data_IF_959981043406
#
_entry.id   IF_959981043406
#
_cell.length_a   1.000
_cell.length_b   1.000
_cell.length_c   1.000
_cell.angle_alpha   90.00
_cell.angle_beta   90.00
_cell.angle_gamma   90.00
#
_symmetry.space_group_name_H-M   'P 1'
#
loop_
_entity.id
_entity.type
_entity.pdbx_description
1 polymer ?
#
# COMPACT_ATOMS: atom_id res chain seq x y z
N UNK A 1 46.99 44.93 -27.45
CA UNK A 1 45.64 45.05 -27.00
C UNK A 1 44.82 44.36 -27.54
N UNK A 2 44.32 43.38 -27.92
CA UNK A 2 43.13 42.57 -28.40
C UNK A 2 42.11 42.46 -27.21
N UNK A 3 40.77 43.10 -27.08
CA UNK A 3 40.13 42.56 -26.43
C UNK A 3 38.68 41.46 -26.59
N UNK A 4 39.02 40.34 -25.66
CA UNK A 4 38.40 39.79 -26.13
C UNK A 4 36.59 39.38 -25.17
N UNK A 5 35.37 39.75 -25.97
CA UNK A 5 34.66 40.40 -25.55
C UNK A 5 33.82 38.90 -25.62
N UNK A 6 33.84 38.42 -24.16
CA UNK A 6 33.06 37.02 -24.08
C UNK A 6 31.64 36.96 -23.72
N UNK A 7 31.06 36.63 -24.88
CA UNK A 7 29.30 36.81 -24.78
C UNK A 7 28.60 35.54 -23.41
N UNK A 8 28.24 35.90 -22.82
CA UNK A 8 27.36 35.37 -21.77
C UNK A 8 26.34 34.84 -22.11
N UNK A 9 25.96 33.74 -22.62
CA UNK A 9 24.58 32.79 -22.67
C UNK A 9 24.36 32.58 -21.81
N UNK A 10 22.88 33.53 -21.39
CA UNK A 10 22.12 33.31 -20.48
C UNK A 10 21.44 32.42 -21.20
N UNK A 11 21.08 31.10 -20.67
CA UNK A 11 20.34 29.73 -21.37
C UNK A 11 18.85 30.26 -20.10
N UNK A 12 17.81 30.61 -20.98
CA UNK A 12 16.62 30.95 -20.51
C UNK A 12 15.88 29.50 -20.47
N UNK A 13 16.00 28.46 -19.42
CA UNK A 13 15.50 27.60 -19.53
C UNK A 13 13.94 27.86 -19.08
N UNK A 14 13.07 28.08 -20.46
CA UNK A 14 11.79 27.50 -20.44
C UNK A 14 10.94 26.05 -19.40
N UNK A 15 11.00 26.75 -18.82
CA UNK A 15 10.04 26.03 -18.19
C UNK A 15 8.79 25.52 -18.61
N UNK A 16 8.54 24.86 -19.85
CA UNK A 16 7.51 24.46 -20.40
C UNK A 16 6.61 23.72 -19.76
N UNK A 17 5.54 23.95 -19.34
CA UNK A 17 4.36 23.61 -18.42
C UNK A 17 4.46 22.50 -19.51
N UNK A 18 4.28 20.81 -18.64
CA UNK A 18 3.90 19.47 -19.14
C UNK A 18 2.53 19.65 -19.07
N UNK A 19 2.04 19.54 -20.48
CA UNK A 19 0.67 19.71 -20.88
C UNK A 19 -0.36 18.98 -20.39
N UNK A 20 -1.10 19.02 -19.45
CA UNK A 20 -1.81 18.38 -18.52
C UNK A 20 -3.33 18.06 -19.63
N UNK A 21 -3.32 16.89 -19.45
CA UNK A 21 -4.69 16.68 -20.18
C UNK A 21 -6.27 17.11 -18.83
N UNK A 22 -7.21 17.34 -19.78
CA UNK A 22 -7.99 18.15 -19.05
C UNK A 22 -9.28 17.22 -18.94
N UNK A 23 -9.49 16.88 -17.33
CA UNK A 23 -10.53 15.75 -17.39
C UNK A 23 -11.52 16.06 -16.40
N UNK A 24 -12.20 15.42 -15.92
CA UNK A 24 -13.61 15.31 -15.19
C UNK A 24 -12.69 14.75 -14.27
N UNK A 25 -12.65 14.81 -12.83
CA UNK A 25 -12.06 13.87 -11.76
C UNK A 25 -13.14 14.05 -10.46
N UNK A 26 -14.14 12.96 -10.67
CA UNK A 26 -15.22 12.65 -9.86
C UNK A 26 -14.68 12.66 -8.62
N UNK A 27 -15.19 13.41 -7.04
CA UNK A 27 -14.67 12.70 -6.10
C UNK A 27 -15.12 11.34 -5.22
N UNK A 28 -14.12 10.76 -5.04
CA UNK A 28 -13.75 9.85 -3.98
C UNK A 28 -15.63 9.10 -3.82
N UNK A 29 -15.96 8.00 -4.59
CA UNK A 29 -16.99 7.77 -3.52
C UNK A 29 -17.18 5.97 -3.77
N UNK A 30 -16.90 5.73 -2.63
CA UNK A 30 -16.56 3.75 -2.19
C UNK A 30 -18.34 3.09 -3.16
N UNK A 31 -19.07 3.75 -3.06
CA UNK A 31 -20.36 2.78 -3.61
C UNK A 31 -19.85 2.26 -5.00
N UNK A 32 -19.28 3.51 -6.12
CA UNK A 32 -19.13 3.56 -7.35
C UNK A 32 -17.89 2.96 -7.20
N UNK A 33 -16.20 2.83 -6.02
CA UNK A 33 -15.45 2.03 -5.86
C UNK A 33 -16.00 0.30 -6.22
N UNK A 34 -16.56 -0.01 -5.33
CA UNK A 34 -17.13 -1.46 -5.07
C UNK A 34 -18.39 -2.17 -6.60
N UNK A 35 -18.59 -0.99 -7.18
CA UNK A 35 -19.51 -1.36 -7.93
C UNK A 35 -18.44 -1.60 -9.38
N UNK A 36 -17.03 -0.75 -9.58
CA UNK A 36 -16.45 -0.96 -10.85
C UNK A 36 -15.58 -1.84 -10.32
N UNK A 37 -15.33 -2.39 -8.69
CA UNK A 37 -14.45 -3.39 -8.37
C UNK A 37 -15.13 -4.20 -7.59
N UNK A 38 -16.26 -5.33 -8.19
CA UNK A 38 -16.88 -5.88 -7.41
C UNK A 38 -15.98 -6.97 -6.62
N UNK A 39 -15.38 -7.60 -6.60
CA UNK A 39 -14.15 -8.27 -5.62
C UNK A 39 -13.16 -7.91 -4.83
N UNK A 40 -13.60 -6.15 -5.04
CA UNK A 40 -12.40 -5.53 -3.84
C UNK A 40 -13.91 -5.34 -2.45
N UNK A 41 -13.63 -5.22 -1.28
CA UNK A 41 -13.74 -4.96 -0.08
C UNK A 41 -12.99 -4.09 0.79
N UNK A 42 -14.03 -3.64 1.40
CA UNK A 42 -13.56 -2.29 2.80
C UNK A 42 -14.09 -2.77 4.11
N UNK A 43 -12.90 -2.55 4.93
CA UNK A 43 -13.62 -2.30 6.58
C UNK A 43 -13.20 -1.15 6.93
N UNK A 44 -14.30 -0.85 6.99
CA UNK A 44 -13.83 1.08 8.23
C UNK A 44 -15.02 0.76 9.57
N UNK A 45 -14.32 -0.48 10.43
CA UNK A 45 -14.24 -0.18 11.95
C UNK A 45 -13.73 0.22 12.37
N UNK A 46 -14.20 1.19 13.73
CA UNK A 46 -13.28 1.45 14.81
C UNK A 46 -12.53 0.69 15.87
N UNK A 47 -12.42 -1.06 15.30
CA UNK A 47 -11.63 -1.89 16.10
C UNK A 47 -10.41 -1.35 15.36
N UNK A 48 -9.73 -1.06 16.15
CA UNK A 48 -8.11 -0.80 15.74
C UNK A 48 -7.57 -2.36 16.25
N UNK A 49 -6.82 -2.50 15.35
CA UNK A 49 -5.96 -3.76 15.47
C UNK A 49 -5.86 -4.45 17.54
N UNK A 50 -6.30 -5.60 17.03
CA UNK A 50 -6.24 -5.84 18.59
C UNK A 50 -4.71 -6.61 19.16
N UNK A 51 -4.49 -6.31 20.31
CA UNK A 51 -2.75 -6.01 20.52
C UNK A 51 -3.19 -7.12 22.13
N UNK A 52 -2.06 -8.44 21.86
CA UNK A 52 -2.00 -9.14 22.71
C UNK A 52 -0.46 -9.54 23.28
N UNK A 53 -0.29 -9.52 24.33
CA UNK A 53 1.53 -9.47 24.72
C UNK A 53 1.60 -10.54 25.82
N UNK A 54 2.22 -11.42 25.39
CA UNK A 54 2.93 -12.60 26.66
C UNK A 54 4.11 -12.12 27.36
N UNK A 55 4.53 -12.23 28.24
CA UNK A 55 5.75 -12.13 28.89
C UNK A 55 6.14 -14.01 28.24
N UNK A 56 7.90 -13.28 28.07
CA UNK A 56 8.63 -14.51 27.59
C UNK A 56 9.59 -15.15 27.73
N UNK A 57 9.83 -15.47 28.53
CA UNK A 57 12.15 -16.34 29.11
C UNK A 57 12.31 -16.15 27.66
N UNK A 58 14.19 -15.81 28.01
CA UNK A 58 14.41 -15.98 27.06
C UNK A 58 14.87 -17.11 26.29
N UNK A 59 14.79 -17.90 26.54
CA UNK A 59 14.92 -19.32 25.56
C UNK A 59 13.55 -19.64 24.76
N UNK A 60 12.46 -18.72 24.98
CA UNK A 60 11.43 -18.84 24.08
C UNK A 60 11.73 -17.77 23.07
N UNK A 61 11.93 -16.85 23.78
CA UNK A 61 12.69 -15.61 22.51
C UNK A 61 13.75 -16.14 21.41
N UNK A 62 14.63 -16.83 22.27
CA UNK A 62 15.45 -17.43 21.12
C UNK A 62 14.85 -18.47 20.37
N UNK A 63 14.15 -19.35 20.64
CA UNK A 63 13.13 -20.10 19.74
C UNK A 63 12.32 -19.61 18.72
N UNK A 64 11.58 -18.50 19.37
CA UNK A 64 10.67 -17.68 18.20
C UNK A 64 11.45 -16.86 16.95
N UNK A 65 12.96 -16.66 17.80
CA UNK A 65 13.93 -15.64 16.56
C UNK A 65 14.30 -16.61 15.09
N UNK A 66 14.75 -18.11 16.26
CA UNK A 66 15.63 -18.86 15.14
C UNK A 66 14.64 -19.49 14.89
N UNK A 67 13.84 -19.24 13.98
CA UNK A 67 12.85 -19.90 13.47
C UNK A 67 13.03 -19.26 12.05
N UNK A 68 13.61 -18.41 11.81
CA UNK A 68 13.69 -16.89 10.90
C UNK A 68 15.23 -16.93 10.23
N UNK A 69 15.53 -16.59 9.23
CA UNK A 69 16.31 -16.16 8.35
C UNK A 69 16.92 -15.41 8.61
N UNK A 70 18.43 -15.04 8.21
CA UNK A 70 19.30 -13.75 9.03
C UNK A 70 18.88 -12.39 8.33
N UNK A 71 18.18 -12.45 7.02
CA UNK A 71 17.54 -11.37 6.58
C UNK A 71 16.12 -11.56 6.36
N UNK A 72 15.23 -12.34 6.98
CA UNK A 72 13.74 -12.52 7.06
C UNK A 72 13.52 -11.59 8.52
N UNK A 73 12.56 -11.22 8.10
CA UNK A 73 11.63 -10.18 8.73
C UNK A 73 11.24 -11.33 9.82
N UNK A 74 11.39 -10.91 10.79
CA UNK A 74 11.25 -11.91 12.41
C UNK A 74 9.70 -12.28 12.78
N UNK A 75 8.77 -11.65 11.89
CA UNK A 75 7.38 -12.30 12.45
C UNK A 75 6.69 -13.40 11.36
N UNK A 76 5.90 -14.18 12.59
CA UNK A 76 5.16 -15.15 12.32
C UNK A 76 3.78 -14.46 11.86
N UNK A 77 3.31 -14.81 10.74
CA UNK A 77 1.86 -14.45 10.11
C UNK A 77 0.91 -15.70 10.13
N UNK A 78 -0.42 -15.60 10.04
CA UNK A 78 -1.37 -16.18 10.35
C UNK A 78 -2.76 -16.00 9.95
N UNK A 79 -3.77 -16.23 9.42
CA UNK A 79 -4.49 -16.20 9.00
C UNK A 79 -5.72 -15.88 10.36
N UNK A 80 -6.77 -15.60 11.11
CA UNK A 80 -7.23 -15.37 12.18
C UNK A 80 -9.10 -15.26 11.83
N UNK A 81 -9.36 -16.38 11.05
CA UNK A 81 -10.59 -16.43 10.40
C UNK A 81 -11.77 -16.21 11.76
N UNK A 82 -11.76 -16.81 12.78
CA UNK A 82 -12.31 -16.60 13.96
C UNK A 82 -12.62 -15.33 13.79
N UNK A 83 -11.58 -14.51 14.28
CA UNK A 83 -12.18 -12.64 14.48
C UNK A 83 -12.78 -12.21 13.44
N UNK A 84 -12.31 -12.69 12.00
CA UNK A 84 -12.42 -12.15 10.70
C UNK A 84 -14.07 -12.14 11.24
N UNK A 85 -14.95 -13.00 10.87
CA UNK A 85 -16.56 -13.84 11.21
C UNK A 85 -17.07 -12.92 12.17
N UNK A 86 -16.24 -12.77 13.56
CA UNK A 86 -16.71 -11.99 15.19
C UNK A 86 -16.52 -10.82 14.33
N UNK A 87 -15.80 -9.72 13.87
CA UNK A 87 -16.03 -8.72 13.75
C UNK A 87 -16.66 -7.99 12.09
N UNK A 88 -17.28 -9.14 11.10
CA UNK A 88 -17.46 -9.10 9.89
C UNK A 88 -16.47 -8.30 8.92
N UNK A 89 -14.97 -8.37 9.24
CA UNK A 89 -14.42 -8.43 8.09
C UNK A 89 -13.76 -9.27 7.23
N UNK A 90 -13.46 -8.92 6.06
CA UNK A 90 -13.26 -10.27 5.19
C UNK A 90 -11.56 -10.85 5.19
N UNK A 91 -10.85 -10.35 5.63
CA UNK A 91 -9.70 -11.19 5.88
C UNK A 91 -8.93 -10.13 7.82
N UNK A 92 -8.81 -10.89 8.37
CA UNK A 92 -7.59 -10.63 9.60
C UNK A 92 -6.99 -11.73 9.49
N UNK A 93 -5.90 -11.00 9.95
CA UNK A 93 -4.37 -11.50 10.30
C UNK A 93 -3.64 -11.25 11.47
N UNK A 94 -2.57 -11.85 12.05
CA UNK A 94 -2.03 -11.78 13.30
C UNK A 94 -0.82 -11.89 12.47
N UNK A 95 -0.02 -11.32 13.56
CA UNK A 95 1.56 -10.54 13.38
C UNK A 95 1.88 -10.76 14.74
N UNK A 96 2.56 -12.15 15.10
CA UNK A 96 3.67 -12.83 16.18
C UNK A 96 4.93 -11.73 15.92
N UNK A 97 5.46 -11.22 16.57
CA UNK A 97 6.58 -10.33 16.82
C UNK A 97 7.20 -10.66 18.00
N UNK A 98 8.58 -10.66 18.28
CA UNK A 98 9.01 -10.14 19.28
C UNK A 98 9.66 -8.40 19.37
N UNK A 99 9.27 -8.17 20.82
CA UNK A 99 9.96 -6.27 20.52
C UNK A 99 10.66 -6.26 21.78
N UNK A 100 12.17 -5.71 21.07
CA UNK A 100 12.87 -5.77 22.14
C UNK A 100 12.43 -4.61 23.30
N UNK A 101 12.84 -5.06 24.10
CA UNK A 101 12.94 -5.01 25.43
C UNK A 101 13.10 -3.11 25.45
N UNK A 102 12.57 -1.99 26.22
CA UNK A 102 12.50 -0.76 26.46
C UNK A 102 12.16 -0.71 27.77
N UNK A 103 13.23 -0.37 28.15
CA UNK A 103 13.81 -0.24 29.87
C UNK A 103 12.83 -0.51 30.76
N UNK A 104 13.59 -1.67 31.40
CA UNK A 104 13.53 -2.34 32.49
C UNK A 104 12.10 -3.38 32.14
N UNK A 105 11.71 -3.56 31.29
CA UNK A 105 10.39 -4.12 30.58
C UNK A 105 11.14 -6.16 30.45
N UNK A 106 10.13 -6.91 30.85
CA UNK A 106 10.28 -8.07 31.01
C UNK A 106 10.36 -8.64 29.31
N UNK A 107 10.37 -9.65 29.02
CA UNK A 107 10.62 -9.86 27.20
C UNK A 107 9.05 -10.05 27.17
N UNK A 108 8.56 -9.83 25.53
CA UNK A 108 7.67 -10.26 25.71
C UNK A 108 7.37 -10.95 24.26
N UNK A 109 6.36 -11.81 23.73
CA UNK A 109 5.89 -11.77 22.62
C UNK A 109 4.71 -11.33 22.27
N UNK A 110 4.47 -10.47 21.08
CA UNK A 110 3.44 -9.60 20.63
C UNK A 110 2.61 -9.99 19.56
N UNK A 111 1.33 -10.26 20.03
CA UNK A 111 0.37 -10.58 18.50
C UNK A 111 -0.44 -9.47 18.46
N UNK A 112 -0.16 -9.09 17.06
CA UNK A 112 -0.98 -7.80 16.26
C UNK A 112 -1.92 -8.25 15.84
N UNK A 113 -3.61 -8.57 15.62
CA UNK A 113 -4.29 -8.94 15.17
C UNK A 113 -5.00 -7.79 14.12
N UNK A 114 -4.55 -7.71 13.14
CA UNK A 114 -4.67 -6.64 11.76
C UNK A 114 -6.16 -6.84 10.75
N UNK A 115 -7.09 -6.31 10.95
CA UNK A 115 -8.12 -6.42 10.16
C UNK A 115 -7.52 -5.46 8.54
N UNK A 116 -7.49 -6.41 7.89
CA UNK A 116 -7.21 -5.62 6.20
C UNK A 116 -8.20 -4.64 5.89
N UNK A 117 -7.85 -3.33 5.87
CA UNK A 117 -8.50 -2.08 5.70
C UNK A 117 -9.20 -2.15 4.25
N UNK A 118 -8.26 -2.66 3.24
CA UNK A 118 -8.94 -3.12 2.28
C UNK A 118 -8.29 -4.77 1.36
N UNK A 119 -9.59 -5.47 0.95
CA UNK A 119 -8.86 -6.62 0.24
C UNK A 119 -9.58 -6.92 -1.26
N UNK A 120 -8.88 -7.51 -1.40
CA UNK A 120 -9.21 -7.94 -3.02
C UNK A 120 -9.33 -9.02 -3.07
N UNK A 121 -10.46 -9.86 -3.77
CA UNK A 121 -10.19 -11.38 -4.02
C UNK A 121 -9.60 -11.70 -5.33
N UNK A 122 -8.44 -12.63 -5.39
CA UNK A 122 -8.41 -12.66 -6.77
C UNK A 122 -8.41 -14.43 -7.20
N UNK A 123 -8.01 -15.14 -7.81
CA UNK A 123 -8.25 -16.51 -8.31
C UNK A 123 -7.51 -17.45 -7.29
N UNK A 124 -6.15 -16.77 -6.80
CA UNK A 124 -5.47 -17.71 -6.03
C UNK A 124 -6.03 -17.29 -4.57
N UNK A 125 -6.52 -16.57 -4.10
CA UNK A 125 -6.72 -16.33 -2.40
C UNK A 125 -7.08 -14.85 -2.46
N UNK A 126 -6.54 -13.73 -1.32
CA UNK A 126 -7.15 -11.99 -1.30
C UNK A 126 -5.79 -11.85 -1.26
N UNK A 127 -5.35 -10.90 -1.72
CA UNK A 127 -4.78 -9.57 -1.84
C UNK A 127 -5.45 -8.81 -0.36
N UNK A 128 -4.65 -8.41 0.75
CA UNK A 128 -5.24 -7.85 1.72
C UNK A 128 -4.12 -6.55 2.11
N UNK A 129 -4.44 -5.25 2.24
CA UNK A 129 -4.05 -4.44 2.71
C UNK A 129 -3.88 -3.72 4.26
N UNK A 130 -2.91 -3.06 4.94
CA UNK A 130 -3.61 -1.98 5.94
C UNK A 130 -2.52 -1.20 5.69
N UNK A 131 -2.73 0.53 6.19
CA UNK A 131 -1.92 1.30 6.64
C UNK A 131 -2.59 2.17 7.57
N UNK A 132 -1.24 1.86 8.68
CA UNK A 132 -1.49 2.70 9.63
C UNK A 132 -0.17 4.15 9.74
N UNK A 133 0.18 4.16 8.78
CA UNK A 133 1.06 5.36 8.71
C UNK A 133 2.26 5.67 9.39
N UNK A 134 2.97 6.37 10.32
CA UNK A 134 4.09 6.14 10.65
C UNK A 134 4.53 4.68 11.58
N UNK A 135 3.07 3.67 11.78
CA UNK A 135 2.96 2.69 12.42
C UNK A 135 3.39 1.68 11.37
N UNK A 136 3.70 2.29 10.19
CA UNK A 136 3.97 1.07 9.21
C UNK A 136 2.26 0.76 8.37
N UNK A 137 2.56 -0.19 8.23
CA UNK A 137 1.33 -1.31 7.38
C UNK A 137 2.38 -2.35 6.30
N UNK A 138 1.09 -2.59 5.61
CA UNK A 138 1.68 -4.40 5.02
C UNK A 138 0.55 -4.18 3.92
N UNK A 139 1.02 -4.95 2.62
CA UNK A 139 0.51 -5.95 2.03
C UNK A 139 0.84 -7.26 1.65
N UNK A 140 -0.28 -8.02 2.26
CA UNK A 140 -0.29 -9.62 2.53
C UNK A 140 -0.74 -10.28 1.40
N UNK A 141 -0.40 -11.73 1.26
CA UNK A 141 -1.14 -12.19 0.22
C UNK A 141 -1.80 -13.50 1.78
N UNK A 142 -3.09 -13.77 1.75
CA UNK A 142 -4.45 -14.74 1.89
C UNK A 142 -4.20 -16.25 0.73
N UNK A 143 -4.00 -16.89 1.03
CA UNK A 143 -3.93 -17.97 0.08
C UNK A 143 -4.99 -18.63 0.02
N UNK A 144 -5.69 -19.57 -0.79
CA UNK A 144 -6.83 -20.44 -0.60
C UNK A 144 -7.18 -21.38 0.62
N UNK A 145 -5.25 -21.46 1.02
CA UNK A 145 -5.28 -22.39 2.49
C UNK A 145 -5.66 -21.76 4.22
N UNK A 146 -5.61 -20.60 3.25
CA UNK A 146 -5.52 -19.66 4.89
C UNK A 146 -4.19 -18.85 4.94
N UNK A 147 -3.00 -19.74 4.56
CA UNK A 147 -1.66 -19.47 4.24
C UNK A 147 -1.53 -17.98 4.48
N UNK A 148 -0.99 -16.84 5.10
CA UNK A 148 -0.98 -15.59 4.90
C UNK A 148 1.01 -15.46 4.81
N UNK A 149 1.10 -15.08 3.68
CA UNK A 149 2.49 -14.24 2.89
C UNK A 149 2.67 -12.72 3.13
N UNK A 150 3.81 -12.09 3.92
CA UNK A 150 3.79 -10.91 4.03
C UNK A 150 4.27 -10.76 2.25
N UNK A 151 3.58 -10.00 1.62
CA UNK A 151 4.68 -9.55 -0.04
C UNK A 151 5.40 -8.31 0.32
N UNK A 152 4.88 -7.10 1.14
CA UNK A 152 5.60 -6.19 1.32
C UNK A 152 5.28 -5.09 2.83
N UNK A 153 6.48 -4.24 3.30
CA UNK A 153 6.02 -3.36 4.11
C UNK A 153 5.65 -2.41 3.58
N UNK A 154 4.19 -1.75 3.79
CA UNK A 154 4.00 -0.73 2.78
C UNK A 154 2.88 -0.11 3.31
N UNK A 155 2.75 0.89 3.33
CA UNK A 155 1.29 2.08 3.52
C UNK A 155 0.22 1.99 3.04
N UNK A 156 -0.42 0.38 2.52
CA UNK A 156 -1.23 0.46 1.05
C UNK A 156 -2.60 1.23 1.75
N UNK A 157 -3.10 1.91 0.73
CA UNK A 157 -4.01 3.08 0.57
C UNK A 157 -5.30 2.05 -0.48
N UNK A 158 -5.22 1.40 -1.68
CA UNK A 158 -6.24 0.58 -2.02
C UNK A 158 -5.10 -0.30 -3.22
N UNK A 159 -6.59 -1.12 -3.95
CA UNK A 159 -5.97 -2.32 -4.48
C UNK A 159 -6.98 -1.99 -5.65
N UNK A 160 -6.46 -2.20 -6.86
CA UNK A 160 -7.09 -2.18 -8.51
C UNK A 160 -6.70 -3.51 -9.58
N UNK A 161 -7.71 -3.95 -10.32
CA UNK A 161 -7.11 -4.49 -10.93
C UNK A 161 -7.84 -4.31 -12.45
N UNK A 162 -6.26 -4.66 -13.25
CA UNK A 162 -6.09 -4.60 -14.84
C UNK A 162 -5.59 -5.69 -15.42
N UNK A 163 -6.04 -5.48 -16.98
CA UNK A 163 -5.20 -6.78 -17.63
C UNK A 163 -4.11 -7.45 -17.30
N UNK A 164 -2.87 -6.47 -16.64
CA UNK A 164 -1.82 -6.99 -16.66
C UNK A 164 -1.56 -6.93 -15.20
N UNK A 165 -1.98 -7.39 -14.10
CA UNK A 165 -2.17 -7.54 -13.13
C UNK A 165 -3.02 -6.81 -11.91
N UNK A 166 -2.84 -6.41 -10.52
CA UNK A 166 -3.19 -5.94 -9.79
C UNK A 166 -2.48 -4.63 -9.43
N UNK A 167 -2.68 -3.18 -9.69
CA UNK A 167 -2.18 -2.28 -9.39
C UNK A 167 -2.83 -1.72 -7.46
N UNK A 168 -1.09 -1.72 -6.84
CA UNK A 168 -1.57 -0.99 -5.27
C UNK A 168 -1.17 0.22 -5.77
N UNK A 169 -2.29 1.31 -4.86
CA UNK A 169 -1.71 2.64 -4.75
C UNK A 169 -0.75 2.42 -2.87
N UNK A 170 0.04 3.16 -2.37
CA UNK A 170 0.59 2.86 -1.66
C UNK A 170 1.41 4.83 -1.61
N UNK A 171 1.23 5.59 -0.12
CA UNK A 171 1.74 6.28 0.34
C UNK A 171 2.39 7.08 1.58
N UNK A 172 2.20 7.65 2.44
CA UNK A 172 2.61 8.21 3.34
C UNK A 172 3.01 10.08 3.37
N UNK A 173 2.06 10.49 3.94
CA UNK A 173 2.31 12.12 4.05
C UNK A 173 2.77 12.38 5.97
N UNK A 174 3.99 12.29 6.14
CA UNK A 174 4.48 12.78 7.41
C UNK A 174 5.44 13.99 7.50
N UNK A 175 5.03 15.30 8.16
CA UNK A 175 6.09 16.59 7.95
C UNK A 175 6.78 16.67 6.99
N UNK A 176 8.12 16.59 6.40
CA UNK A 176 8.48 17.43 5.53
C UNK A 176 8.06 16.00 4.29
N UNK A 177 7.65 15.12 4.50
CA UNK A 177 7.74 13.81 3.38
C UNK A 177 5.93 13.67 2.85
N UNK A 178 6.44 13.58 1.73
CA UNK A 178 5.27 13.05 0.89
C UNK A 178 5.21 12.62 -0.36
N UNK A 179 5.40 11.24 -0.41
CA UNK A 179 5.77 9.81 -0.94
C UNK A 179 4.86 9.15 -1.25
N UNK A 180 4.49 8.92 -2.79
CA UNK A 180 3.16 8.20 -2.89
C UNK A 180 3.95 7.15 -4.41
N UNK A 181 3.38 5.23 -4.65
CA UNK A 181 3.72 4.78 -5.41
C UNK A 181 2.73 3.84 -5.92
N UNK A 182 2.96 3.51 -7.08
CA UNK A 182 2.48 2.53 -7.33
C UNK A 182 3.26 1.20 -7.81
N UNK A 183 2.73 0.17 -7.42
CA UNK A 183 2.97 -1.23 -7.48
C UNK A 183 1.96 -2.07 -8.34
N UNK A 184 2.88 -3.19 -8.90
CA UNK A 184 2.37 -3.73 -9.57
C UNK A 184 2.26 -5.23 -9.06
N UNK A 185 1.26 -6.06 -8.57
CA UNK A 185 1.50 -7.40 -8.15
C UNK A 185 1.10 -8.28 -9.53
N UNK A 186 1.84 -9.44 -9.87
CA UNK A 186 1.31 -10.55 -10.62
C UNK A 186 1.57 -11.59 -9.87
N UNK A 187 0.80 -12.82 -10.82
CA UNK A 187 1.17 -13.96 -9.81
C UNK A 187 2.07 -14.86 -11.06
N UNK A 188 3.14 -15.67 -10.27
CA UNK A 188 4.05 -16.57 -10.91
C UNK A 188 3.92 -17.76 -9.94
N UNK A 189 3.11 -18.90 -10.81
CA UNK A 189 3.09 -20.18 -10.26
C UNK A 189 2.21 -19.96 -9.11
N UNK A 190 1.38 -19.15 -9.11
CA UNK A 190 -0.10 -19.19 -7.69
C UNK A 190 0.67 -18.30 -7.01
N UNK A 191 1.98 -17.68 -6.78
CA UNK A 191 2.85 -16.82 -5.65
C UNK A 191 2.46 -15.43 -6.17
N UNK A 192 2.42 -14.15 -5.48
CA UNK A 192 2.53 -13.02 -5.91
C UNK A 192 3.62 -12.71 -5.55
N UNK A 193 4.13 -11.85 -6.94
CA UNK A 193 5.05 -11.01 -7.60
C UNK A 193 4.88 -9.84 -7.24
N UNK A 194 5.85 -8.73 -6.55
CA UNK A 194 5.49 -7.09 -6.66
C UNK A 194 6.54 -6.52 -7.49
N UNK A 195 6.36 -5.96 -8.09
CA UNK A 195 7.55 -4.96 -8.52
C UNK A 195 6.75 -3.27 -8.61
N UNK A 196 7.30 -2.07 -8.74
CA UNK A 196 7.24 -0.97 -8.50
C UNK A 196 6.77 -0.58 -10.20
N UNK A 197 6.14 0.22 -10.09
CA UNK A 197 5.70 0.63 -11.35
C UNK A 197 5.67 2.17 -11.60
N UNK A 198 5.03 3.24 -10.89
CA UNK A 198 5.70 4.25 -10.84
C UNK A 198 5.88 5.04 -9.65
N UNK A 199 6.71 5.80 -9.49
CA UNK A 199 6.48 6.91 -8.29
C UNK A 199 5.16 7.91 -8.57
N UNK A 200 4.59 8.56 -7.56
CA UNK A 200 3.47 9.49 -7.60
C UNK A 200 4.00 10.90 -7.47
N UNK A 201 3.45 11.79 -7.70
CA UNK A 201 3.87 13.51 -7.19
C UNK A 201 3.57 13.57 -5.83
N UNK A 202 2.75 12.84 -4.98
CA UNK A 202 2.58 12.60 -3.52
C UNK A 202 1.97 11.35 -3.01
N UNK A 203 1.56 11.31 -1.65
CA UNK A 203 0.72 10.38 -1.17
C UNK A 203 -0.51 10.71 -1.52
N UNK A 204 -0.87 9.46 -2.33
CA UNK A 204 -2.61 9.62 -2.38
C UNK A 204 -3.25 9.73 -1.49
N UNK A 205 -4.19 10.90 -1.21
CA UNK A 205 -5.40 11.22 -0.52
C UNK A 205 -6.20 10.26 -0.76
N UNK A 206 -6.67 10.29 -2.44
CA UNK A 206 -7.73 9.02 -2.56
C UNK A 206 -7.24 8.24 -4.33
N UNK A 207 -7.62 7.21 -4.13
CA UNK A 207 -7.72 6.59 -5.81
C UNK A 207 -8.89 6.23 -6.06
N UNK A 208 -9.28 6.03 -7.65
CA UNK A 208 -10.83 5.86 -8.00
C UNK A 208 -10.49 5.07 -9.03
N UNK A 209 -10.83 4.07 -9.38
CA UNK A 209 -10.92 3.80 -11.03
C UNK A 209 -11.96 4.40 -11.52
N UNK A 210 -11.84 4.51 -13.04
CA UNK A 210 -12.67 5.37 -13.40
C UNK A 210 -13.47 4.43 -14.24
N UNK A 211 -15.43 5.08 -15.02
CA UNK A 211 -15.62 3.82 -15.71
C UNK A 211 -15.11 3.51 -17.33
N UNK A 212 -14.20 4.11 -17.64
CA UNK A 212 -13.23 3.94 -18.50
C UNK A 212 -12.26 2.80 -18.06
N UNK A 213 -12.10 2.29 -17.23
CA UNK A 213 -10.93 1.23 -16.80
C UNK A 213 -9.87 2.23 -15.94
N UNK A 214 -9.35 3.66 -16.51
CA UNK A 214 -8.28 4.06 -15.90
C UNK A 214 -8.65 4.13 -14.38
N UNK A 215 -6.89 4.55 -13.78
CA UNK A 215 -7.10 4.69 -12.20
C UNK A 215 -6.99 6.00 -11.90
N UNK A 216 -7.70 7.23 -11.55
CA UNK A 216 -7.37 8.33 -11.52
C UNK A 216 -7.09 8.11 -9.68
N UNK A 217 -5.73 9.13 -9.42
CA UNK A 217 -4.69 8.85 -7.91
C UNK A 217 -5.09 10.80 -7.87
N UNK A 218 -5.29 11.25 -6.74
CA UNK A 218 -5.26 12.55 -6.33
C UNK A 218 -4.42 12.36 -5.04
N UNK A 219 -3.68 13.17 -4.87
CA UNK A 219 -2.76 14.02 -4.18
C UNK A 219 -2.85 15.42 -3.76
N UNK A 220 -2.35 15.75 -2.84
CA UNK A 220 -1.98 17.24 -2.64
C UNK A 220 -1.50 18.08 -4.13
N UNK A 221 -0.61 17.41 -4.56
CA UNK A 221 0.44 17.79 -5.48
C UNK A 221 -0.59 17.87 -6.95
N UNK A 222 -1.55 17.43 -7.34
CA UNK A 222 -2.35 17.43 -7.85
C UNK A 222 -2.98 15.96 -8.86
N UNK A 223 -3.38 15.58 -9.78
CA UNK A 223 -3.96 14.50 -9.84
C UNK A 223 -2.64 13.76 -10.78
N UNK A 224 -3.08 12.09 -10.99
CA UNK A 224 -2.28 11.46 -12.00
C UNK A 224 -3.38 10.41 -12.39
N UNK A 225 -3.34 10.02 -13.62
CA UNK A 225 -4.16 8.70 -14.08
C UNK A 225 -2.71 8.01 -14.63
N UNK A 226 -3.47 6.36 -14.22
CA UNK A 226 -2.56 5.31 -14.86
C UNK A 226 -3.98 4.39 -16.02
N UNK A 227 -3.41 4.89 -17.29
CA UNK A 227 -4.05 3.73 -18.15
C UNK A 227 -4.11 2.83 -18.64
N UNK A 228 -4.92 2.08 -19.24
CA UNK A 228 -5.50 0.80 -19.23
C UNK A 228 -4.17 0.07 -19.79
N UNK A 229 -3.39 0.56 -20.88
CA UNK A 229 -2.68 0.58 -21.56
C UNK A 229 -1.14 0.77 -20.29
N UNK A 230 -0.84 0.78 -19.23
CA UNK A 230 -0.29 0.88 -18.27
C UNK A 230 0.74 1.97 -18.36
N UNK A 231 0.52 3.31 -19.19
CA UNK A 231 0.69 4.57 -19.30
C UNK A 231 0.37 5.69 -18.05
N UNK A 232 1.40 6.01 -17.46
CA UNK A 232 0.92 7.17 -16.03
C UNK A 232 1.03 8.93 -16.55
N UNK A 233 -0.05 9.47 -16.86
CA UNK A 233 0.52 10.97 -16.99
C UNK A 233 -0.07 11.93 -15.69
N UNK A 234 0.23 12.82 -16.14
CA UNK A 234 -0.54 14.13 -15.10
C UNK A 234 -1.73 15.15 -15.66
N UNK A 235 -2.85 15.24 -14.58
CA UNK A 235 -4.10 15.72 -15.35
C UNK A 235 -4.61 16.48 -14.86
N UNK A 236 -5.47 17.48 -15.03
CA UNK A 236 -5.83 18.76 -14.60
C UNK A 236 -6.87 18.52 -14.39
N UNK A 237 -7.66 18.47 -13.12
CA UNK A 237 -9.28 18.06 -12.73
C UNK A 237 -10.31 19.69 -13.27
N UNK A 238 -11.28 19.43 -14.00
CA UNK A 238 -12.01 20.85 -14.10
C UNK A 238 -13.43 20.65 -13.25
N UNK A 239 -13.02 21.36 -12.47
CA UNK A 239 -14.29 21.64 -11.61
C UNK A 239 -14.28 21.05 -10.53
N UNK A 240 -13.89 20.90 -9.49
CA UNK A 240 -13.95 20.88 -7.95
C UNK A 240 -15.19 21.99 -7.52
#
# INVERSE_FOLDING_TARGET
MKYFLILFFCSFYSLASVPYEQIHCPEYNEALALELEPNKKYFTDTVRARVESTEATDAEVYNFVKQFGENERKIKLRSNELLANEIGATVVYSMKYYRDKYFGRKNQLTTHHVPAAVTYKTPYGYLAGDSRGEFGGELVFVDSSGSVKLIQDMNVEDIYQFEFGYVVTEGLSHMSSNNGMLYLVTFVNEKPQLSKLYGLIGSPKSSLKLANGELLVNSREGSQVLSNDGSLFRVSCKGS
#
